data_IF_312372194004
#
_entry.id   IF_312372194004
#
_cell.length_a   1.000
_cell.length_b   1.000
_cell.length_c   1.000
_cell.angle_alpha   90.00
_cell.angle_beta   90.00
_cell.angle_gamma   90.00
#
_symmetry.space_group_name_H-M   'P 1'
#
loop_
_entity.id
_entity.type
_entity.pdbx_description
1 polymer ?
#
# COMPACT_ATOMS: atom_id res chain seq x y z
N UNK A 1 0.68 11.61 -11.17
CA UNK A 1 1.21 10.20 -11.05
C UNK A 1 1.11 9.81 -12.16
N UNK A 2 2.46 9.40 -12.39
CA UNK A 2 2.37 8.88 -14.18
C UNK A 2 3.15 7.27 -14.20
N UNK A 3 3.04 6.63 -12.98
CA UNK A 3 3.02 5.38 -12.53
C UNK A 3 2.06 5.26 -11.92
N UNK A 4 1.98 3.43 -11.14
CA UNK A 4 1.22 2.65 -10.65
C UNK A 4 0.98 2.96 -8.98
N UNK A 5 -0.15 3.34 -8.73
CA UNK A 5 -0.30 2.87 -7.19
C UNK A 5 -1.30 1.47 -6.93
N UNK A 6 -0.73 0.71 -6.36
CA UNK A 6 -1.20 -0.70 -5.98
C UNK A 6 -1.26 -1.02 -3.85
N UNK A 7 -3.23 -0.69 -3.98
CA UNK A 7 -3.52 -0.78 -2.80
C UNK A 7 -3.37 -2.38 -2.40
N UNK A 8 -2.88 -2.78 -1.42
CA UNK A 8 -3.08 -4.23 -1.39
C UNK A 8 -3.54 -4.61 0.28
N UNK A 9 -4.69 -5.15 0.31
CA UNK A 9 -5.43 -5.58 1.24
C UNK A 9 -4.91 -6.35 2.24
N UNK A 10 -4.13 -6.78 2.24
CA UNK A 10 -3.28 -7.75 2.93
C UNK A 10 -2.69 -8.69 2.53
N UNK A 11 -1.64 -9.79 3.01
CA UNK A 11 -1.54 -11.05 2.66
C UNK A 11 -0.61 -10.97 1.66
N UNK A 12 0.73 -10.06 1.79
CA UNK A 12 1.60 -9.97 1.00
C UNK A 12 2.77 -11.11 1.04
N UNK A 13 3.18 -11.38 0.08
CA UNK A 13 4.26 -12.61 -0.41
C UNK A 13 3.44 -13.80 0.02
N UNK A 14 2.25 -14.35 0.47
CA UNK A 14 1.62 -15.35 0.43
C UNK A 14 1.42 -16.04 -0.72
N UNK A 15 1.33 -17.38 -0.98
CA UNK A 15 0.97 -17.70 -2.15
C UNK A 15 -0.75 -17.43 -2.79
N UNK A 16 -1.77 -17.05 -1.92
CA UNK A 16 -2.63 -16.44 -3.27
C UNK A 16 -2.36 -15.42 -3.51
N UNK A 17 -1.25 -14.40 -2.90
CA UNK A 17 -1.12 -13.52 -3.79
C UNK A 17 -0.23 -13.19 -4.96
N UNK A 18 0.21 -14.32 -5.02
CA UNK A 18 0.98 -14.44 -6.80
C UNK A 18 0.24 -14.03 -8.11
N UNK A 19 -0.89 -14.42 -8.31
CA UNK A 19 -1.40 -13.92 -9.11
C UNK A 19 -1.99 -12.38 -9.19
N UNK A 20 -2.02 -11.44 -8.11
CA UNK A 20 -1.74 -10.27 -8.20
C UNK A 20 -0.35 -9.84 -8.46
N UNK A 21 0.49 -10.28 -7.83
CA UNK A 21 2.19 -10.22 -8.01
C UNK A 21 2.79 -10.34 -9.36
N UNK A 22 2.04 -11.56 -9.78
CA UNK A 22 2.38 -11.53 -11.51
C UNK A 22 1.96 -10.26 -12.47
N UNK A 23 1.07 -10.03 -11.86
CA UNK A 23 0.21 -8.50 -12.91
C UNK A 23 0.79 -7.38 -12.44
N UNK A 24 1.38 -7.23 -11.15
CA UNK A 24 2.09 -6.05 -10.86
C UNK A 24 3.70 -6.30 -11.92
N UNK A 25 4.06 -7.38 -11.51
CA UNK A 25 5.33 -7.83 -12.06
C UNK A 25 5.50 -7.65 -13.97
N UNK A 26 4.26 -7.50 -14.58
CA UNK A 26 3.78 -7.66 -15.75
C UNK A 26 3.58 -6.34 -16.42
N UNK A 27 3.16 -5.46 -15.40
CA UNK A 27 3.00 -3.99 -15.60
C UNK A 27 4.30 -2.88 -15.42
N UNK A 28 5.01 -3.77 -14.92
CA UNK A 28 6.47 -2.95 -14.67
C UNK A 28 7.56 -2.41 -15.98
N UNK A 29 7.94 -1.31 -16.67
CA UNK A 29 8.94 -1.21 -17.44
C UNK A 29 10.18 -1.53 -16.96
N UNK A 30 10.49 -2.58 -18.43
CA UNK A 30 12.07 -2.95 -18.39
C UNK A 30 11.63 -4.27 -17.34
N UNK A 31 12.84 -4.57 -16.78
CA UNK A 31 13.54 -5.73 -16.14
C UNK A 31 12.85 -4.89 -14.28
N UNK A 32 11.88 -5.77 -13.65
CA UNK A 32 11.61 -5.46 -12.75
C UNK A 32 13.06 -5.21 -11.38
N UNK A 33 12.95 -4.26 -11.34
CA UNK A 33 13.72 -3.72 -9.39
C UNK A 33 12.65 -3.23 -8.32
N UNK A 34 12.93 -4.06 -7.42
CA UNK A 34 12.30 -3.98 -6.18
C UNK A 34 13.11 -3.81 -5.20
N UNK A 35 12.79 -2.36 -4.23
CA UNK A 35 12.51 -2.08 -3.33
C UNK A 35 11.70 -2.75 -2.28
N UNK A 36 11.60 -3.36 -1.10
CA UNK A 36 11.18 -3.75 -0.55
C UNK A 36 11.52 -2.92 1.23
N UNK A 37 10.39 -2.23 1.50
CA UNK A 37 10.76 -1.26 2.84
C UNK A 37 9.54 -1.67 3.76
N UNK A 38 10.56 -2.51 4.83
CA UNK A 38 9.75 -3.04 6.03
C UNK A 38 9.06 -2.00 7.18
N UNK A 39 9.11 -0.41 6.58
CA UNK A 39 9.43 0.77 7.47
C UNK A 39 7.99 0.97 8.26
N UNK A 40 6.71 0.16 8.20
CA UNK A 40 5.35 0.43 8.84
C UNK A 40 5.51 -0.84 9.98
N UNK A 41 6.62 -2.11 9.78
CA UNK A 41 7.21 -3.00 11.12
C UNK A 41 8.41 -2.41 11.58
N UNK A 42 8.48 -1.28 11.41
CA UNK A 42 10.51 -0.41 11.90
C UNK A 42 10.59 -0.18 13.35
N UNK A 43 9.45 -0.45 14.15
CA UNK A 43 8.98 -0.84 15.40
C UNK A 43 10.00 -2.16 16.03
N UNK A 44 9.68 -3.06 15.56
CA UNK A 44 10.67 -4.32 15.87
C UNK A 44 11.37 -4.52 14.21
N UNK A 45 13.01 -3.73 14.57
CA UNK A 45 13.70 -4.14 13.15
C UNK A 45 14.32 -6.05 12.89
N UNK A 46 14.52 -6.24 14.02
CA UNK A 46 14.36 -7.29 13.31
C UNK A 46 13.42 -8.63 13.16
N UNK A 47 11.92 -8.12 13.26
CA UNK A 47 11.09 -8.76 12.75
C UNK A 47 10.54 -8.17 11.19
N UNK A 48 10.55 -6.89 11.19
CA UNK A 48 10.81 -5.82 10.00
C UNK A 48 11.68 -6.47 8.83
N UNK A 49 12.92 -6.46 9.35
CA UNK A 49 14.16 -7.48 8.46
C UNK A 49 13.72 -8.52 7.84
N UNK A 50 12.97 -9.43 8.27
CA UNK A 50 12.89 -11.17 8.61
C UNK A 50 11.71 -10.72 6.92
N UNK A 51 10.64 -10.14 7.59
CA UNK A 51 9.46 -9.65 6.67
C UNK A 51 10.01 -9.19 5.17
N UNK A 52 11.18 -8.74 5.16
CA UNK A 52 11.38 -7.43 4.44
C UNK A 52 12.29 -8.40 3.30
N UNK A 53 12.88 -9.62 3.85
CA UNK A 53 14.08 -11.08 3.27
C UNK A 53 13.33 -11.88 3.13
N UNK A 54 12.13 -12.02 3.64
CA UNK A 54 11.29 -12.73 2.62
C UNK A 54 10.63 -12.70 1.55
N UNK A 55 9.99 -11.55 1.52
CA UNK A 55 9.42 -10.49 0.26
C UNK A 55 10.37 -10.63 -0.77
N UNK A 56 11.89 -10.35 -0.05
CA UNK A 56 12.54 -10.62 -1.18
C UNK A 56 13.19 -11.58 -2.15
N UNK A 57 13.38 -12.63 -1.04
CA UNK A 57 13.26 -14.03 -1.89
C UNK A 57 12.04 -14.16 -2.68
N UNK A 58 10.90 -13.98 -2.15
CA UNK A 58 9.05 -14.25 -2.89
C UNK A 58 9.48 -13.11 -4.44
N UNK A 59 10.02 -12.06 -4.77
CA UNK A 59 9.87 -11.48 -5.85
C UNK A 59 11.29 -12.14 -6.71
N UNK A 60 12.13 -12.82 -5.88
CA UNK A 60 13.43 -13.23 -6.88
C UNK A 60 12.75 -14.93 -7.51
N UNK A 61 12.23 -15.44 -6.69
CA UNK A 61 11.71 -16.62 -7.03
C UNK A 61 10.77 -16.82 -8.36
N UNK A 62 9.98 -14.89 -8.44
CA UNK A 62 9.01 -15.00 -9.32
C UNK A 62 10.01 -14.32 -10.69
N UNK A 63 11.00 -13.68 -10.60
CA UNK A 63 12.19 -13.57 -11.97
C UNK A 63 12.44 -12.14 -11.76
N UNK A 64 12.23 -11.90 -10.73
CA UNK A 64 12.36 -10.16 -9.99
C UNK A 64 13.98 -9.72 -9.76
N UNK A 65 14.36 -8.63 -9.70
CA UNK A 65 15.87 -8.13 -8.70
C UNK A 65 14.93 -7.60 -7.86
N UNK A 66 14.81 -8.47 -6.27
CA UNK A 66 14.37 -7.59 -5.45
C UNK A 66 15.40 -7.49 -4.35
N UNK A 67 15.46 -6.69 -3.14
CA UNK A 67 16.21 -6.13 -2.10
C UNK A 67 15.13 -5.71 -0.73
N UNK A 68 15.92 -6.08 0.42
CA UNK A 68 14.96 -5.30 1.64
C UNK A 68 15.63 -3.98 1.87
N UNK A 69 15.07 -3.08 1.50
CA UNK A 69 16.14 -1.85 2.25
C UNK A 69 15.87 -1.62 3.43
N UNK A 70 16.52 -1.33 4.66
CA UNK A 70 16.37 -1.31 5.80
C UNK A 70 15.68 0.11 6.26
N UNK A 71 15.01 0.74 5.58
CA UNK A 71 14.47 1.93 6.05
C UNK A 71 13.66 1.66 7.13
N UNK A 72 13.88 1.35 8.51
CA UNK A 72 13.00 0.88 9.15
C UNK A 72 12.90 2.22 10.73
N UNK A 73 13.69 3.64 10.86
CA UNK A 73 13.21 4.64 11.38
C UNK A 73 13.56 5.86 11.08
N UNK A 74 13.15 6.95 11.63
CA UNK A 74 13.32 8.22 11.31
C UNK A 74 14.74 8.25 10.39
N UNK A 75 15.88 7.91 11.20
CA UNK A 75 17.23 8.29 10.98
C UNK A 75 17.62 7.54 9.64
N UNK A 76 17.50 6.25 9.61
CA UNK A 76 17.34 5.32 8.35
C UNK A 76 16.51 5.47 6.74
N UNK A 77 15.33 6.65 7.42
CA UNK A 77 14.66 7.07 6.01
C UNK A 77 15.36 8.35 5.88
N UNK A 78 16.43 8.75 6.82
CA UNK A 78 17.09 10.23 6.24
C UNK A 78 18.18 10.08 5.49
N UNK A 79 19.03 8.41 5.41
CA UNK A 79 20.05 8.12 4.82
C UNK A 79 20.03 8.17 3.29
N UNK A 80 21.13 8.98 2.68
CA UNK A 80 21.42 8.82 1.16
C UNK A 80 21.87 8.17 0.87
N UNK A 81 22.45 6.90 0.91
CA UNK A 81 22.60 5.84 0.60
C UNK A 81 21.50 4.20 0.15
N UNK A 82 20.68 4.71 1.56
CA UNK A 82 19.42 4.18 1.18
C UNK A 82 17.85 4.66 0.09
N UNK A 83 18.74 6.68 0.58
CA UNK A 83 17.66 6.82 -0.72
C UNK A 83 18.00 6.36 -2.19
N UNK A 84 19.45 6.32 -2.64
CA UNK A 84 19.78 6.32 -3.83
C UNK A 84 19.24 4.94 -4.36
N UNK A 85 19.59 3.71 -3.18
CA UNK A 85 18.82 2.52 -3.58
C UNK A 85 17.54 1.97 -3.64
N UNK A 86 16.63 3.14 -3.41
CA UNK A 86 15.09 3.06 -3.46
C UNK A 86 15.07 3.61 -5.03
N UNK A 87 15.76 4.78 -5.65
CA UNK A 87 15.86 5.05 -6.77
C UNK A 87 16.29 4.74 -7.70
N UNK A 88 16.81 3.45 -7.48
CA UNK A 88 17.87 2.79 -8.74
C UNK A 88 16.58 1.64 -8.75
N UNK A 89 15.76 1.62 -7.76
CA UNK A 89 14.76 0.27 -8.54
C UNK A 89 13.52 0.75 -8.95
N UNK A 90 12.39 0.60 -9.98
CA UNK A 90 11.58 0.95 -10.46
C UNK A 90 10.36 0.32 -9.76
N UNK A 91 10.14 -0.60 -8.92
CA UNK A 91 9.11 -0.82 -7.94
C UNK A 91 9.55 -0.10 -6.45
N UNK A 92 8.92 0.33 -5.66
CA UNK A 92 8.87 0.08 -4.44
C UNK A 92 7.74 -0.92 -3.71
N UNK A 93 7.65 -1.47 -2.64
CA UNK A 93 6.98 -2.55 -2.15
C UNK A 93 7.18 -2.36 -0.37
N UNK A 94 5.88 -1.54 0.20
CA UNK A 94 6.04 -1.22 1.58
C UNK A 94 4.53 -2.38 2.14
N UNK A 95 5.86 -2.74 3.11
CA UNK A 95 5.00 -4.64 4.03
C UNK A 95 4.29 -3.80 4.52
N UNK A 96 3.55 -4.78 5.18
CA UNK A 96 2.23 -3.95 6.33
C UNK A 96 3.16 -3.70 7.77
N UNK A 97 1.98 -3.53 8.45
CA UNK A 97 2.97 -3.22 10.08
C UNK A 97 1.95 -1.83 10.86
N UNK A 98 2.31 -0.81 11.13
CA UNK A 98 1.70 0.26 11.98
C UNK A 98 1.47 1.46 10.81
N UNK A 99 0.87 1.99 10.27
CA UNK A 99 0.34 2.75 9.06
C UNK A 99 0.57 4.49 10.34
N UNK A 100 0.49 4.70 11.28
CA UNK A 100 1.17 5.32 11.97
C UNK A 100 2.69 5.41 12.00
N UNK A 101 3.22 4.85 12.74
CA UNK A 101 4.74 4.42 12.42
C UNK A 101 5.28 4.94 10.68
N UNK A 102 5.12 4.44 9.82
CA UNK A 102 4.89 4.34 8.56
C UNK A 102 5.04 5.59 8.52
N UNK A 103 4.16 6.57 8.23
CA UNK A 103 3.48 8.08 8.46
C UNK A 103 4.34 8.98 9.16
N UNK A 104 4.85 8.83 10.47
CA UNK A 104 5.62 9.61 11.24
C UNK A 104 7.40 9.17 10.92
N UNK A 105 7.64 8.26 10.28
CA UNK A 105 8.98 7.73 9.77
C UNK A 105 9.44 8.26 9.06
N UNK A 106 8.53 8.58 7.64
CA UNK A 106 8.97 8.84 6.25
C UNK A 106 8.36 10.29 5.63
N UNK A 107 7.17 10.85 7.01
CA UNK A 107 7.05 12.11 6.30
C UNK A 107 8.27 12.75 6.52
N UNK A 108 8.49 13.90 5.31
CA UNK A 108 9.86 14.92 5.02
C UNK A 108 10.91 14.24 5.41
N UNK A 109 11.16 12.85 4.56
CA UNK A 109 12.51 12.30 4.74
C UNK A 109 12.69 12.31 3.16
N UNK A 110 13.81 11.82 2.84
CA UNK A 110 14.48 11.02 1.94
C UNK A 110 14.22 10.29 1.10
N UNK A 111 13.74 8.97 1.72
CA UNK A 111 13.08 8.15 1.53
C UNK A 111 11.76 8.12 0.57
N UNK A 112 10.79 8.95 1.83
CA UNK A 112 9.80 9.47 0.72
C UNK A 112 9.83 10.65 -0.47
N UNK A 113 11.16 11.24 -0.55
CA UNK A 113 10.64 11.59 -1.65
C UNK A 113 11.60 10.94 -2.64
N UNK A 114 12.03 9.86 -2.45
CA UNK A 114 12.61 8.63 -3.52
C UNK A 114 11.44 7.92 -3.59
N UNK A 115 10.42 7.26 -3.31
CA UNK A 115 9.26 6.55 -3.16
C UNK A 115 9.01 7.59 -4.25
N UNK A 116 8.10 8.41 -3.84
CA UNK A 116 7.53 9.81 -4.99
C UNK A 116 8.37 9.92 -6.36
N UNK A 117 9.85 9.73 -6.17
CA UNK A 117 10.39 10.04 -7.62
C UNK A 117 10.08 8.29 -8.68
N UNK A 118 10.03 7.38 -7.69
CA UNK A 118 9.70 6.13 -8.40
C UNK A 118 8.28 6.22 -9.44
N UNK A 119 7.26 6.64 -8.37
CA UNK A 119 6.14 6.33 -8.96
C UNK A 119 6.32 7.45 -10.43
N UNK A 120 6.90 9.10 -10.29
CA UNK A 120 6.48 9.82 -11.19
C UNK A 120 7.21 9.67 -12.18
N UNK A 121 8.12 8.64 -12.29
CA UNK A 121 9.36 7.72 -13.33
C UNK A 121 8.17 6.71 -14.15
N UNK A 122 7.54 6.85 -13.95
CA UNK A 122 6.29 5.41 -14.22
C UNK A 122 7.05 4.57 -13.85
N UNK A 123 7.47 4.45 -12.50
CA UNK A 123 7.76 3.22 -11.61
C UNK A 123 6.11 2.61 -11.00
N UNK A 124 5.94 1.47 -9.92
CA UNK A 124 5.41 1.12 -9.17
C UNK A 124 5.53 1.57 -8.01
N UNK A 125 4.50 1.57 -7.21
CA UNK A 125 4.47 1.70 -5.33
C UNK A 125 3.71 0.56 -4.99
N UNK A 126 3.66 -0.24 -4.16
CA UNK A 126 3.07 -0.88 -3.89
C UNK A 126 2.96 -0.73 -2.39
N UNK A 127 1.63 -0.91 -1.43
CA UNK A 127 1.50 -0.94 -0.13
C UNK A 127 0.66 -1.90 0.33
N UNK A 128 1.20 -3.00 1.42
CA UNK A 128 -0.12 -4.02 2.28
C UNK A 128 -0.08 -3.17 3.14
N UNK A 129 -1.57 -3.72 3.68
CA UNK A 129 -2.28 -3.77 5.16
C UNK A 129 -2.33 -2.34 5.39
N UNK A 130 -2.04 -1.86 6.79
CA UNK A 130 -1.68 -0.67 7.01
C UNK A 130 -0.85 0.16 6.05
N UNK A 131 0.10 -0.30 5.42
CA UNK A 131 1.03 0.72 4.40
C UNK A 131 -0.09 0.92 3.64
N UNK A 132 -0.94 -0.07 2.81
CA UNK A 132 -2.00 0.73 1.65
C UNK A 132 -2.73 1.80 2.47
N UNK A 133 -2.89 2.05 4.07
CA UNK A 133 -3.82 3.38 4.44
C UNK A 133 -3.14 4.51 3.81
N UNK A 134 -1.79 4.58 3.97
CA UNK A 134 -1.23 6.13 4.20
C UNK A 134 -1.17 6.84 2.71
N UNK A 135 -1.75 5.94 1.68
CA UNK A 135 -2.32 6.65 1.04
C UNK A 135 -3.61 7.31 0.88
N UNK A 136 -4.71 7.26 1.78
CA UNK A 136 -6.02 8.07 2.01
C UNK A 136 -5.46 9.57 2.57
N UNK A 137 -6.65 10.24 2.40
CA UNK A 137 -6.31 11.38 2.97
C UNK A 137 -6.23 11.57 4.59
N UNK A 138 -7.04 9.97 5.48
CA UNK A 138 -6.15 9.51 6.54
C UNK A 138 -6.43 8.03 6.56
N UNK A 139 -5.75 7.12 7.77
CA UNK A 139 -5.55 6.34 8.16
C UNK A 139 -6.26 5.92 9.30
N UNK A 140 -7.00 4.61 8.77
CA UNK A 140 -7.33 4.33 10.38
C UNK A 140 -6.40 4.12 11.48
N UNK A 141 -6.53 4.34 12.26
CA UNK A 141 -5.62 4.01 13.69
C UNK A 141 -6.10 2.81 14.28
N UNK A 142 -5.01 2.30 15.70
CA UNK A 142 -5.41 1.11 16.04
C UNK A 142 -6.71 1.26 17.31
N UNK A 143 -7.44 2.41 17.48
CA UNK A 143 -8.65 2.55 18.02
C UNK A 143 -9.88 2.93 17.64
N UNK A 144 -9.54 2.57 16.59
CA UNK A 144 -10.92 3.87 15.56
C UNK A 144 -10.52 5.13 15.40
N UNK A 145 -9.18 5.88 15.62
CA UNK A 145 -8.90 7.39 15.79
C UNK A 145 -8.03 7.20 14.54
N UNK A 146 -8.69 8.55 13.85
CA UNK A 146 -8.14 9.00 12.74
C UNK A 146 -6.84 9.54 12.32
N UNK A 147 -5.55 9.43 12.12
CA UNK A 147 -4.08 9.54 12.13
C UNK A 147 -4.18 10.32 10.47
N UNK A 148 -2.77 11.21 10.49
CA UNK A 148 -2.63 11.49 9.22
C UNK A 148 -1.99 10.69 8.17
N UNK A 149 -2.49 11.25 7.27
CA UNK A 149 -1.82 10.14 5.79
C UNK A 149 -1.24 10.86 4.60
N UNK A 150 -0.65 10.54 4.07
CA UNK A 150 0.07 11.17 2.93
C UNK A 150 -1.19 11.74 1.59
N UNK A 151 -2.19 11.58 2.12
CA UNK A 151 -3.56 12.18 1.34
C UNK A 151 -3.22 12.21 -0.52
N UNK A 152 -2.37 11.16 -0.80
CA UNK A 152 -1.93 11.11 -2.52
C UNK A 152 -3.56 10.65 -3.21
N UNK A 153 -5.01 9.82 -3.04
CA UNK A 153 -5.89 9.98 -2.60
C UNK A 153 -6.71 10.92 -1.79
N UNK A 154 -7.16 12.05 -2.41
CA UNK A 154 -7.93 13.09 -1.29
C UNK A 154 -9.54 12.36 -1.15
N UNK A 155 -9.93 12.86 0.16
CA UNK A 155 -11.32 12.74 0.13
C UNK A 155 -11.40 11.23 0.58
N UNK A 156 -10.48 10.53 0.74
CA UNK A 156 -10.66 9.25 1.00
C UNK A 156 -10.21 8.19 2.06
N UNK A 157 -10.23 7.09 2.60
CA UNK A 157 -9.56 6.52 3.60
C UNK A 157 -9.96 4.81 3.35
N UNK A 158 -8.54 4.62 2.59
CA UNK A 158 -8.18 2.76 2.62
C UNK A 158 -8.47 2.18 3.84
N UNK A 159 -8.95 0.96 3.60
CA UNK A 159 -9.07 0.17 4.47
C UNK A 159 -8.77 -1.42 4.22
N UNK A 160 -7.57 -1.57 4.70
CA UNK A 160 -7.53 -2.96 4.30
C UNK A 160 -8.21 -4.10 4.98
N UNK A 161 -7.86 -5.33 4.58
CA UNK A 161 -8.54 -6.68 5.75
C UNK A 161 -10.38 -6.38 5.71
N UNK A 162 -10.66 -6.01 4.32
CA UNK A 162 -12.48 -5.65 4.79
C UNK A 162 -12.97 -6.48 5.17
N UNK A 163 -12.82 -7.65 4.79
CA UNK A 163 -13.61 -8.60 4.97
C UNK A 163 -13.65 -9.14 6.69
N UNK A 164 -12.60 -9.19 7.23
CA UNK A 164 -12.64 -9.28 8.55
C UNK A 164 -13.17 -7.89 9.66
N UNK A 165 -12.97 -6.45 8.96
CA UNK A 165 -13.25 -5.53 9.49
C UNK A 165 -15.16 -5.69 9.61
N UNK A 166 -15.29 -7.21 10.45
CA UNK A 166 -16.30 -7.01 11.04
C UNK A 166 -16.76 -6.22 12.26
N UNK A 167 -16.18 -5.88 12.62
CA UNK A 167 -15.65 -4.53 13.60
C UNK A 167 -16.20 -2.86 13.23
N UNK A 168 -16.05 -2.75 12.02
CA UNK A 168 -16.33 -1.88 11.02
C UNK A 168 -18.14 -1.77 10.98
N UNK A 169 -18.95 -3.09 10.60
CA UNK A 169 -20.38 -2.85 10.83
C UNK A 169 -20.72 -2.40 12.05
N UNK A 170 -20.44 -2.54 13.43
CA UNK A 170 -20.95 -1.47 14.31
C UNK A 170 -20.22 0.05 14.31
N UNK A 171 -19.37 -0.01 13.65
CA UNK A 171 -18.99 1.24 13.57
C UNK A 171 -19.34 1.89 12.31
N UNK A 172 -19.64 1.64 11.65
CA UNK A 172 -20.42 2.31 10.42
C UNK A 172 -21.73 3.22 11.03
N UNK A 173 -22.01 2.94 11.87
CA UNK A 173 -23.50 3.73 12.43
C UNK A 173 -22.55 4.75 12.73
N UNK A 174 -21.57 5.06 13.60
CA UNK A 174 -20.41 6.01 14.00
C UNK A 174 -20.18 7.04 12.48
N UNK A 175 -19.33 6.40 11.80
CA UNK A 175 -19.40 7.12 10.48
C UNK A 175 -20.74 7.90 9.32
N UNK A 176 -21.58 7.74 9.96
CA UNK A 176 -22.81 8.31 9.62
C UNK A 176 -22.16 10.28 10.04
N UNK A 177 -21.87 10.39 10.93
CA UNK A 177 -21.11 11.60 11.55
C UNK A 177 -19.75 12.36 10.55
N UNK A 178 -19.38 11.47 9.43
CA UNK A 178 -18.50 12.25 8.58
C UNK A 178 -18.90 11.70 6.70
N UNK A 179 -20.04 12.57 6.24
CA UNK A 179 -20.39 12.27 5.08
C UNK A 179 -19.32 13.28 3.99
N UNK A 180 -18.22 13.17 4.46
CA UNK A 180 -17.49 13.83 3.53
C UNK A 180 -16.68 12.83 2.63
N UNK A 181 -16.20 11.31 3.59
CA UNK A 181 -15.01 10.64 3.17
C UNK A 181 -15.95 9.30 2.08
N UNK A 182 -15.15 9.16 1.19
CA UNK A 182 -15.32 8.10 0.33
C UNK A 182 -14.32 6.69 1.41
N UNK A 183 -14.83 5.48 1.62
CA UNK A 183 -14.18 4.55 2.28
C UNK A 183 -13.53 3.77 1.06
N UNK A 184 -12.28 3.19 0.84
CA UNK A 184 -12.22 1.91 0.13
C UNK A 184 -11.55 0.37 0.75
N UNK A 185 -12.99 -0.24 1.03
CA UNK A 185 -12.27 -1.44 1.88
C UNK A 185 -11.48 -2.27 0.62
N UNK A 186 -10.53 -2.64 0.86
CA UNK A 186 -9.96 -3.97 0.36
C UNK A 186 -9.51 -5.24 0.80
N UNK A 187 -10.38 -5.99 0.27
CA UNK A 187 -10.21 -7.12 1.00
C UNK A 187 -9.06 -7.93 1.40
N UNK A 188 -8.45 -9.15 2.14
CA UNK A 188 -7.27 -9.41 1.60
C UNK A 188 -7.22 -10.47 0.97
N UNK A 189 -5.63 -10.94 0.23
CA UNK A 189 -5.39 -10.99 -1.28
C UNK A 189 -6.04 -10.31 -2.47
N UNK A 190 -6.01 -9.65 -2.34
CA UNK A 190 -6.99 -8.55 -3.69
C UNK A 190 -6.11 -6.92 -2.99
N UNK A 191 -5.96 -6.71 -4.73
CA UNK A 191 -5.45 -5.07 -4.26
C UNK A 191 -6.28 -4.18 -5.77
N UNK A 192 -6.07 -2.98 -5.05
CA UNK A 192 -6.55 -2.49 -5.89
C UNK A 192 -5.42 -1.45 -6.88
N UNK A 193 -5.13 -1.58 -8.24
CA UNK A 193 -4.14 -1.12 -9.27
C UNK A 193 -5.35 0.71 -9.77
N UNK A 194 -3.71 1.23 -9.21
CA UNK A 194 -4.58 2.79 -9.70
C UNK A 194 -3.58 3.61 -10.81
N UNK A 195 -4.20 3.54 -12.44
CA UNK A 195 -3.26 3.81 -13.08
C UNK A 195 -3.97 5.40 -13.62
N UNK A 196 -3.31 6.30 -13.17
CA UNK A 196 -3.80 8.10 -13.27
C UNK A 196 -5.48 7.96 -12.95
N UNK A 197 -6.28 7.64 -11.53
CA UNK A 197 -6.95 7.59 -11.29
C UNK A 197 -8.28 6.65 -11.74
N UNK A 198 -7.97 5.73 -12.38
CA UNK A 198 -8.61 4.22 -13.03
C UNK A 198 -8.07 3.50 -12.51
N UNK A 199 -9.19 2.75 -11.38
CA UNK A 199 -8.69 1.78 -10.46
C UNK A 199 -9.36 0.60 -10.62
N UNK A 200 -8.47 -0.80 -10.53
CA UNK A 200 -8.93 -1.62 -11.16
C UNK A 200 -8.59 -2.91 -9.61
N UNK A 201 -9.89 -3.22 -10.07
CA UNK A 201 -9.49 -5.01 -8.13
C UNK A 201 -8.79 -6.11 -8.85
N UNK A 202 -7.95 -6.45 -8.65
CA UNK A 202 -7.30 -7.76 -8.68
C UNK A 202 -6.81 -8.41 -7.41
N UNK A 203 -7.20 -9.85 -7.45
CA UNK A 203 -7.31 -10.65 -6.80
C UNK A 203 -8.38 -11.72 -6.24
N UNK A 204 -8.62 -12.47 -5.19
CA UNK A 204 -9.28 -13.50 -4.93
C UNK A 204 -10.43 -12.74 -4.21
N UNK A 205 -10.48 -11.80 -3.53
CA UNK A 205 -11.66 -11.09 -2.92
C UNK A 205 -11.99 -10.04 -3.63
N UNK A 206 -12.85 -9.05 -3.16
CA UNK A 206 -12.86 -7.67 -3.74
C UNK A 206 -12.81 -6.39 -2.86
N UNK A 207 -12.82 -5.66 -3.96
CA UNK A 207 -12.80 -3.83 -3.21
C UNK A 207 -14.31 -3.23 -3.40
N UNK A 208 -14.54 -2.40 -2.13
CA UNK A 208 -15.40 -1.96 -1.48
C UNK A 208 -15.51 -0.47 -1.52
N UNK A 209 -16.25 0.52 -2.56
CA UNK A 209 -16.41 1.70 -2.54
C UNK A 209 -17.66 1.88 -1.54
N UNK A 210 -17.38 2.44 -0.72
CA UNK A 210 -18.52 2.94 0.12
C UNK A 210 -18.78 4.63 0.73
N UNK A 211 -19.63 5.49 0.48
CA UNK A 211 -20.12 6.57 0.94
C UNK A 211 -21.35 7.08 1.11
N UNK A 212 -21.57 8.00 1.44
CA UNK A 212 -23.00 8.81 0.84
C UNK A 212 -23.82 8.46 0.28
N UNK A 213 -23.42 8.28 -1.02
CA UNK A 213 -24.19 8.57 -2.03
C UNK A 213 -23.92 6.65 -3.06
N UNK A 214 -22.82 6.01 -2.25
CA UNK A 214 -22.68 5.01 -3.08
C UNK A 214 -21.89 3.60 -1.92
N UNK A 215 -22.50 2.25 -1.94
CA UNK A 215 -22.16 1.68 -1.72
C UNK A 215 -22.40 0.29 -2.61
N UNK A 216 -20.72 0.29 -3.20
CA UNK A 216 -20.72 -1.34 -4.06
C UNK A 216 -19.62 -2.13 -3.92
N UNK A 217 -19.65 -3.36 -4.48
CA UNK A 217 -18.25 -4.30 -3.81
C UNK A 217 -18.02 -4.57 -5.19
N UNK A 218 -16.95 -4.56 -5.87
CA UNK A 218 -16.35 -5.20 -7.20
C UNK A 218 -15.28 -5.99 -7.05
N UNK A 219 -15.39 -7.13 -7.77
CA UNK A 219 -14.79 -8.45 -8.22
C UNK A 219 -13.49 -8.08 -9.36
N UNK A 220 -12.89 -9.26 -8.92
CA UNK A 220 -11.52 -9.46 -9.87
C UNK A 220 -12.09 -8.92 -11.20
N UNK A 221 -11.03 -8.34 -11.68
CA UNK A 221 -11.13 -7.33 -13.13
C UNK A 221 -11.92 -5.96 -13.45
N UNK A 222 -12.97 -5.82 -12.58
CA UNK A 222 -13.44 -4.87 -12.48
C UNK A 222 -13.06 -3.56 -12.11
N UNK A 223 -13.69 -2.33 -13.25
CA UNK A 223 -13.46 -0.90 -12.82
C UNK A 223 -14.22 -0.66 -11.24
N UNK A 224 -12.90 0.38 -10.89
CA UNK A 224 -13.36 0.90 -9.87
C UNK A 224 -13.77 2.60 -10.25
N UNK A 225 -14.77 2.80 -9.56
CA UNK A 225 -15.20 4.74 -10.84
C UNK A 225 -14.72 5.41 -9.05
N UNK A 226 -13.68 6.03 -9.28
CA UNK A 226 -13.46 6.86 -8.01
C UNK A 226 -14.64 8.00 -8.00
N UNK A 227 -15.00 8.52 -6.81
CA UNK A 227 -15.86 9.59 -6.73
C UNK A 227 -15.16 11.04 -6.43
#
# INVERSE_FOLDING_TARGET
MNGILILVGGGEFEPEMKYVDRILLDKVIGPARIAILPTAAGANPDAAMKLAEAGAAYFREMGAEAEAIPVLDRDSAMDEDLKDRIEDANVVYLTDGDARYLYDTLQFTHAWTAIGNVIELNGVVAGSGAASSVFGEHAPGSALRWGPAFNILPGSVIVPDWQNASSFNLKLRRWRRFGRFTYLGVDRHTALFNEDFHFTVVGEGGATVWSKLRHETRDDGDPVLWP
#
